data_IF_596960200834
#
_entry.id   IF_596960200834
#
_cell.length_a   1.000
_cell.length_b   1.000
_cell.length_c   1.000
_cell.angle_alpha   90.00
_cell.angle_beta   90.00
_cell.angle_gamma   90.00
#
_symmetry.space_group_name_H-M   'P 1'
#
loop_
_entity.id
_entity.type
_entity.pdbx_description
1 polymer ?
#
# COMPACT_ATOMS: atom_id res chain seq x y z
N UNK A 1 61.70 24.69 -39.85
CA UNK A 1 62.16 24.50 -41.39
C UNK A 1 63.33 24.01 -41.52
N UNK A 2 64.67 24.35 -40.79
CA UNK A 2 65.92 23.25 -41.37
C UNK A 2 65.96 22.03 -41.18
N UNK A 3 64.85 21.62 -40.21
CA UNK A 3 64.79 20.17 -39.69
C UNK A 3 63.96 19.58 -40.66
N UNK A 4 62.56 20.42 -41.42
CA UNK A 4 62.03 19.71 -42.14
C UNK A 4 62.67 19.66 -43.88
N UNK A 5 63.57 21.15 -44.00
CA UNK A 5 64.25 20.48 -45.18
C UNK A 5 65.56 19.96 -45.71
N UNK A 6 66.10 19.36 -44.37
CA UNK A 6 67.13 18.48 -44.02
C UNK A 6 66.29 16.99 -44.36
N UNK A 7 65.47 16.77 -43.59
CA UNK A 7 65.31 15.31 -43.45
C UNK A 7 63.91 15.05 -44.49
N UNK A 8 63.77 15.89 -45.03
CA UNK A 8 62.78 15.81 -46.36
C UNK A 8 61.54 15.34 -45.91
N UNK A 9 60.70 16.07 -44.76
CA UNK A 9 59.67 15.59 -43.92
C UNK A 9 58.71 16.97 -43.40
N UNK A 10 57.29 16.25 -43.60
CA UNK A 10 56.34 17.39 -42.54
C UNK A 10 56.35 17.12 -40.98
N UNK A 11 56.68 18.57 -40.56
CA UNK A 11 57.23 18.55 -38.73
C UNK A 11 55.72 19.12 -38.20
N UNK A 12 55.24 19.07 -37.51
CA UNK A 12 53.95 19.97 -36.84
C UNK A 12 54.76 19.79 -35.20
N UNK A 13 54.07 21.11 -34.53
CA UNK A 13 54.41 21.09 -33.39
C UNK A 13 53.72 22.24 -32.63
N UNK A 14 52.94 22.04 -31.57
CA UNK A 14 52.17 22.97 -30.61
C UNK A 14 53.44 23.93 -29.76
N UNK A 15 53.11 25.03 -29.41
CA UNK A 15 53.90 25.94 -28.56
C UNK A 15 53.35 27.24 -28.50
N UNK A 16 53.87 28.26 -27.46
CA UNK A 16 53.87 29.55 -27.51
C UNK A 16 54.31 30.14 -28.08
N UNK A 17 54.10 31.47 -28.69
CA UNK A 17 54.30 32.69 -29.17
C UNK A 17 54.17 33.74 -28.22
N UNK A 18 55.59 34.17 -28.02
CA UNK A 18 55.44 35.58 -26.77
C UNK A 18 55.23 36.84 -27.51
N UNK A 19 54.05 37.17 -27.77
CA UNK A 19 54.00 38.67 -28.00
C UNK A 19 53.91 39.97 -27.59
N UNK A 20 54.41 40.68 -27.83
CA UNK A 20 54.16 42.16 -26.65
C UNK A 20 52.73 42.40 -26.40
N UNK A 21 51.66 41.56 -27.30
CA UNK A 21 50.27 41.67 -26.27
C UNK A 21 50.13 40.57 -25.59
N UNK A 22 50.86 39.68 -25.35
CA UNK A 22 50.72 38.55 -24.38
C UNK A 22 50.82 37.12 -25.04
N UNK A 23 51.63 36.23 -24.69
CA UNK A 23 51.41 34.96 -25.16
C UNK A 23 50.39 34.38 -25.86
N UNK A 24 50.24 33.79 -26.84
CA UNK A 24 49.24 32.97 -27.57
C UNK A 24 50.23 31.59 -27.52
N UNK A 25 49.13 30.54 -28.12
CA UNK A 25 49.64 29.28 -27.91
C UNK A 25 49.24 28.97 -29.80
N UNK A 26 50.18 28.36 -30.26
CA UNK A 26 50.34 28.37 -31.77
C UNK A 26 50.59 27.23 -32.45
N UNK A 27 49.77 26.32 -32.96
CA UNK A 27 50.64 24.77 -33.82
C UNK A 27 51.41 25.81 -34.89
N UNK A 28 52.61 25.19 -35.18
CA UNK A 28 53.85 25.59 -36.28
C UNK A 28 53.75 24.44 -36.82
N UNK A 29 54.04 24.10 -38.02
CA UNK A 29 53.93 23.01 -39.42
C UNK A 29 54.90 23.81 -40.18
N UNK A 30 56.02 23.22 -40.29
CA UNK A 30 57.11 23.02 -41.46
C UNK A 30 56.78 22.16 -42.05
N UNK A 31 57.46 22.58 -43.61
CA UNK A 31 57.12 21.00 -44.77
C UNK A 31 58.04 21.85 -46.06
N UNK A 32 58.73 20.48 -46.51
CA UNK A 32 59.59 21.08 -48.12
C UNK A 32 58.43 21.44 -48.72
N UNK A 33 58.89 22.21 -49.79
CA UNK A 33 58.61 22.30 -51.40
C UNK A 33 59.15 21.78 -52.36
N UNK A 34 58.87 20.57 -52.83
CA UNK A 34 59.40 19.45 -53.40
C UNK A 34 58.96 20.31 -54.89
N UNK A 35 59.72 20.12 -56.42
CA UNK A 35 59.75 20.31 -57.49
C UNK A 35 59.15 19.31 -58.25
N UNK A 36 58.43 19.49 -59.21
CA UNK A 36 58.01 18.13 -60.71
C UNK A 36 59.54 17.02 -60.41
N UNK A 37 60.62 17.39 -60.12
CA UNK A 37 61.82 17.04 -60.51
C UNK A 37 61.96 15.69 -59.44
N UNK A 38 61.47 16.18 -58.11
CA UNK A 38 61.52 15.70 -56.66
C UNK A 38 62.69 16.50 -55.99
N UNK A 39 63.36 17.34 -55.97
CA UNK A 39 64.32 18.12 -55.64
C UNK A 39 63.32 18.87 -54.71
N UNK A 40 64.45 19.31 -53.47
CA UNK A 40 63.54 20.36 -52.45
C UNK A 40 63.83 22.30 -52.74
N UNK A 41 63.12 22.72 -53.44
CA UNK A 41 62.91 24.28 -53.66
C UNK A 41 62.74 24.93 -52.96
N UNK A 42 62.56 24.64 -51.34
CA UNK A 42 62.19 25.53 -50.59
C UNK A 42 61.20 24.82 -49.79
N UNK A 43 60.73 25.76 -48.87
CA UNK A 43 59.16 25.08 -47.95
C UNK A 43 58.47 26.25 -47.27
N UNK A 44 57.56 25.72 -46.68
CA UNK A 44 56.82 26.37 -46.00
C UNK A 44 56.73 26.51 -44.96
N UNK A 45 56.55 27.25 -43.95
CA UNK A 45 55.75 27.56 -42.79
C UNK A 45 54.54 27.90 -42.25
N UNK A 46 53.46 27.23 -41.93
CA UNK A 46 52.56 27.83 -41.51
C UNK A 46 51.99 27.43 -40.00
N UNK A 47 52.08 29.06 -39.24
CA UNK A 47 51.28 29.24 -37.60
C UNK A 47 49.92 29.35 -37.78
N UNK A 48 49.42 29.12 -37.20
CA UNK A 48 48.11 28.78 -36.58
C UNK A 48 47.66 29.00 -35.40
N UNK A 49 47.13 30.12 -35.10
CA UNK A 49 46.65 30.33 -33.48
C UNK A 49 45.64 29.47 -33.14
N UNK A 50 45.93 28.41 -31.87
CA UNK A 50 45.07 27.37 -31.37
C UNK A 50 44.54 27.65 -29.94
N UNK A 51 44.68 29.45 -29.64
CA UNK A 51 44.51 29.41 -28.37
C UNK A 51 42.80 29.35 -27.94
N UNK A 52 42.24 30.30 -29.13
CA UNK A 52 40.78 29.18 -28.61
C UNK A 52 40.51 27.86 -29.35
N UNK A 53 40.90 27.23 -29.72
CA UNK A 53 41.02 25.52 -29.75
C UNK A 53 40.97 25.34 -28.47
N UNK A 54 42.19 25.80 -27.53
CA UNK A 54 42.53 25.27 -26.58
C UNK A 54 41.18 25.45 -25.33
N UNK A 55 40.63 26.63 -25.45
CA UNK A 55 40.02 27.74 -24.69
C UNK A 55 38.72 26.48 -24.93
N UNK A 56 38.60 26.57 -25.65
CA UNK A 56 37.21 25.53 -25.97
C UNK A 56 37.07 24.42 -25.29
N UNK A 57 38.09 23.29 -25.34
CA UNK A 57 38.91 22.12 -25.11
C UNK A 57 38.33 22.33 -23.14
N UNK A 58 39.06 22.99 -23.12
CA UNK A 58 38.97 23.34 -21.44
C UNK A 58 37.26 23.18 -21.02
N UNK A 59 36.84 24.61 -21.89
CA UNK A 59 35.24 24.83 -21.23
C UNK A 59 34.92 23.57 -21.50
N UNK A 60 34.92 22.95 -22.51
CA UNK A 60 33.60 21.78 -22.69
C UNK A 60 33.95 20.41 -21.97
N UNK A 61 35.34 20.29 -21.01
CA UNK A 61 35.90 19.81 -20.33
C UNK A 61 35.17 20.15 -18.71
N UNK A 62 34.81 21.78 -18.33
CA UNK A 62 34.35 21.84 -17.54
C UNK A 62 33.00 21.61 -17.39
N UNK A 63 32.15 21.43 -18.30
CA UNK A 63 30.93 21.37 -18.39
C UNK A 63 30.87 19.72 -18.50
N UNK A 64 31.37 18.73 -19.19
CA UNK A 64 31.45 17.50 -18.95
C UNK A 64 32.05 17.38 -17.56
N UNK A 65 32.81 17.60 -16.79
CA UNK A 65 32.64 17.42 -15.61
C UNK A 65 32.00 17.77 -14.44
N UNK A 66 31.26 19.16 -14.60
CA UNK A 66 29.99 19.27 -13.97
C UNK A 66 28.69 18.42 -14.31
N UNK A 67 28.51 18.07 -15.39
CA UNK A 67 27.77 16.79 -15.68
C UNK A 67 28.00 15.54 -15.11
N UNK A 68 29.13 15.35 -14.86
CA UNK A 68 29.66 14.25 -14.33
C UNK A 68 28.99 14.16 -12.67
N UNK A 69 29.75 15.30 -11.87
CA UNK A 69 29.21 15.71 -10.75
C UNK A 69 27.56 15.84 -10.38
N UNK A 70 27.34 15.52 -11.19
CA UNK A 70 25.06 16.16 -11.54
C UNK A 70 25.00 17.62 -10.90
N UNK A 71 25.80 18.30 -11.77
CA UNK A 71 25.84 19.73 -11.27
C UNK A 71 25.25 20.19 -12.88
N UNK A 72 24.32 20.12 -13.39
CA UNK A 72 23.64 20.00 -14.81
C UNK A 72 23.20 21.25 -14.89
N UNK A 73 22.86 22.10 -13.71
CA UNK A 73 22.59 23.76 -13.86
C UNK A 73 23.97 24.42 -14.32
N UNK A 74 25.22 23.78 -14.65
CA UNK A 74 26.79 24.41 -14.83
C UNK A 74 26.50 24.84 -16.54
N UNK A 75 26.77 25.67 -17.02
CA UNK A 75 26.63 26.22 -18.42
C UNK A 75 27.70 26.65 -19.06
N UNK A 76 28.05 26.50 -20.46
CA UNK A 76 29.28 27.59 -20.89
C UNK A 76 29.23 28.84 -21.21
N UNK A 77 30.19 29.28 -21.39
CA UNK A 77 29.60 30.80 -21.37
C UNK A 77 30.16 31.25 -22.96
N UNK A 78 29.34 31.21 -24.25
CA UNK A 78 29.57 31.73 -25.79
C UNK A 78 30.67 33.03 -25.93
N UNK A 79 30.38 33.82 -25.41
CA UNK A 79 31.01 34.98 -25.10
C UNK A 79 32.44 35.09 -25.01
N UNK A 80 32.74 33.92 -24.52
CA UNK A 80 33.93 34.03 -24.12
C UNK A 80 35.06 33.29 -25.51
N UNK A 81 34.67 33.41 -26.75
CA UNK A 81 34.79 32.87 -27.66
C UNK A 81 34.73 34.10 -28.96
N UNK A 82 35.40 34.10 -29.84
CA UNK A 82 35.41 35.19 -30.94
C UNK A 82 34.85 34.23 -32.14
N UNK A 83 35.56 33.46 -32.68
CA UNK A 83 35.27 32.67 -33.85
C UNK A 83 33.85 32.22 -33.43
N UNK A 84 33.01 31.89 -35.12
CA UNK A 84 31.73 31.72 -34.55
C UNK A 84 31.50 30.23 -34.14
N UNK A 85 32.36 29.24 -35.22
CA UNK A 85 32.22 27.99 -34.76
C UNK A 85 32.23 27.88 -33.06
N UNK A 86 33.32 28.28 -32.39
CA UNK A 86 33.25 27.94 -31.14
C UNK A 86 32.21 27.79 -30.38
N UNK A 87 31.91 29.60 -31.09
CA UNK A 87 30.79 30.19 -29.90
C UNK A 87 29.17 29.09 -30.40
N UNK A 88 29.25 28.88 -31.28
CA UNK A 88 27.77 27.73 -31.62
C UNK A 88 28.18 26.23 -30.86
N UNK A 89 29.38 25.49 -30.92
CA UNK A 89 29.73 24.61 -30.02
C UNK A 89 29.20 24.84 -28.49
N UNK A 90 29.35 25.90 -28.44
CA UNK A 90 29.13 26.04 -26.34
C UNK A 90 27.93 26.29 -26.69
N UNK A 91 27.17 27.11 -27.42
CA UNK A 91 25.85 27.52 -27.48
C UNK A 91 25.02 25.88 -27.73
N UNK A 92 25.19 24.52 -28.72
CA UNK A 92 24.89 23.55 -28.86
C UNK A 92 24.52 23.15 -27.53
N UNK A 93 26.04 22.63 -26.47
CA UNK A 93 26.22 22.12 -25.63
C UNK A 93 25.15 22.53 -24.67
N UNK A 94 25.05 24.02 -24.00
CA UNK A 94 24.10 24.78 -23.30
C UNK A 94 22.98 24.23 -23.70
N UNK A 95 22.10 24.11 -24.86
CA UNK A 95 20.49 24.03 -25.61
C UNK A 95 20.52 22.13 -25.64
N UNK A 96 21.50 21.40 -25.30
CA UNK A 96 21.74 19.85 -25.05
C UNK A 96 21.00 19.69 -23.81
N UNK A 97 22.17 20.27 -22.82
CA UNK A 97 21.62 20.58 -21.12
C UNK A 97 20.55 20.88 -20.83
N UNK A 98 19.68 21.77 -21.33
CA UNK A 98 18.28 22.80 -21.31
C UNK A 98 17.23 21.85 -21.41
N UNK A 99 17.38 21.19 -22.77
CA UNK A 99 16.25 20.19 -23.21
C UNK A 99 16.86 18.81 -22.34
N UNK A 100 17.75 18.04 -21.48
CA UNK A 100 17.46 17.35 -20.87
C UNK A 100 17.43 17.57 -19.17
N UNK A 101 17.97 18.92 -19.09
CA UNK A 101 17.23 19.47 -17.45
C UNK A 101 15.68 19.47 -17.42
N UNK A 102 15.05 20.17 -18.05
CA UNK A 102 13.91 20.53 -17.77
C UNK A 102 12.88 19.04 -17.66
N UNK A 103 12.69 17.82 -18.09
CA UNK A 103 12.33 16.80 -18.30
C UNK A 103 12.59 16.10 -16.81
N UNK A 104 14.46 16.19 -16.60
CA UNK A 104 14.38 15.17 -15.06
C UNK A 104 13.87 16.39 -14.39
N UNK A 105 13.68 17.78 -14.17
CA UNK A 105 13.46 18.59 -13.14
C UNK A 105 11.94 17.81 -12.66
N UNK A 106 11.04 17.81 -13.81
CA UNK A 106 9.56 17.36 -13.59
C UNK A 106 9.81 15.83 -12.90
N UNK A 107 10.60 14.81 -13.56
CA UNK A 107 10.61 13.87 -13.00
C UNK A 107 10.94 13.55 -11.40
N UNK A 108 12.01 14.87 -11.14
CA UNK A 108 12.63 14.18 -10.00
C UNK A 108 11.30 15.13 -8.84
N UNK A 109 10.55 15.61 -8.94
CA UNK A 109 9.56 16.91 -8.22
C UNK A 109 8.44 15.38 -8.12
N UNK A 110 7.84 14.71 -9.08
CA UNK A 110 6.62 13.75 -9.38
C UNK A 110 7.15 13.24 -8.55
N UNK A 111 8.62 12.10 -8.43
CA UNK A 111 8.67 11.10 -7.53
C UNK A 111 8.78 11.52 -6.27
N UNK A 112 9.64 12.86 -5.96
CA UNK A 112 9.67 13.29 -4.19
C UNK A 112 8.45 12.95 -3.77
N UNK A 113 6.91 13.99 -4.86
CA UNK A 113 5.34 14.16 -4.14
C UNK A 113 4.97 12.83 -4.18
N UNK A 114 5.20 12.07 -4.97
CA UNK A 114 4.56 10.34 -4.83
C UNK A 114 5.41 9.44 -3.71
N UNK A 115 6.18 9.74 -3.42
CA UNK A 115 7.50 9.31 -2.17
C UNK A 115 6.67 9.93 -1.02
N UNK A 116 6.24 10.72 -0.59
CA UNK A 116 5.33 11.45 0.36
C UNK A 116 4.02 10.80 0.47
N UNK A 117 3.16 9.98 -0.67
CA UNK A 117 2.17 9.58 -1.02
C UNK A 117 1.11 10.30 -1.03
N UNK A 118 1.38 11.97 -1.85
CA UNK A 118 0.88 12.66 -2.83
C UNK A 118 0.77 12.27 -3.67
N UNK A 119 -0.73 12.26 -4.52
CA UNK A 119 -1.11 11.53 -5.66
C UNK A 119 -0.90 12.80 -6.58
N UNK A 120 -0.29 13.45 -7.34
CA UNK A 120 -0.61 14.90 -8.35
C UNK A 120 -1.41 14.37 -9.08
N UNK A 121 -1.82 15.43 -10.20
CA UNK A 121 -2.31 15.15 -11.56
C UNK A 121 -1.23 14.48 -12.71
N UNK A 122 -2.15 14.01 -13.25
CA UNK A 122 -1.21 13.37 -14.65
C UNK A 122 0.07 14.33 -15.52
N UNK A 123 0.74 14.10 -15.93
CA UNK A 123 1.70 15.24 -16.52
C UNK A 123 1.08 15.17 -18.08
N UNK A 124 0.75 16.49 -18.50
CA UNK A 124 -0.06 16.84 -19.88
C UNK A 124 1.28 17.54 -20.55
N UNK A 125 1.98 17.73 -19.82
CA UNK A 125 3.31 18.17 -21.07
C UNK A 125 3.80 16.81 -21.94
N UNK A 126 3.83 17.68 -23.34
CA UNK A 126 4.08 16.76 -24.51
C UNK A 126 5.45 16.81 -24.38
N UNK A 127 6.16 15.25 -24.31
CA UNK A 127 7.87 14.99 -24.43
C UNK A 127 8.18 14.10 -25.92
N UNK A 128 9.07 14.18 -26.38
CA UNK A 128 9.53 12.94 -27.53
C UNK A 128 10.50 12.43 -26.60
N UNK A 129 10.81 10.83 -27.56
CA UNK A 129 11.24 9.69 -27.02
C UNK A 129 11.54 8.90 -26.13
N UNK A 130 12.69 9.11 -25.56
CA UNK A 130 12.68 8.45 -24.16
C UNK A 130 11.80 9.27 -23.11
N UNK A 131 11.83 10.71 -22.78
CA UNK A 131 11.13 11.28 -22.00
C UNK A 131 9.58 11.26 -21.93
N UNK A 132 8.88 11.06 -22.81
CA UNK A 132 7.76 10.46 -23.35
C UNK A 132 7.38 9.45 -22.63
N UNK A 133 8.46 7.80 -22.94
CA UNK A 133 8.43 7.24 -21.85
C UNK A 133 8.30 7.18 -20.53
N UNK A 134 9.30 8.01 -19.86
CA UNK A 134 9.03 8.15 -18.86
C UNK A 134 7.99 8.92 -18.08
N UNK A 135 7.69 10.21 -18.66
CA UNK A 135 6.19 10.54 -18.48
C UNK A 135 5.29 9.82 -18.59
N UNK A 136 5.31 8.52 -19.43
CA UNK A 136 3.86 7.60 -19.16
C UNK A 136 4.38 6.46 -18.51
N UNK A 137 4.97 5.99 -17.90
CA UNK A 137 5.75 5.37 -16.51
C UNK A 137 5.48 6.02 -15.57
N UNK A 138 5.17 7.64 -15.11
CA UNK A 138 4.95 8.48 -14.16
C UNK A 138 4.01 8.22 -14.34
N UNK A 139 2.86 8.64 -15.23
CA UNK A 139 1.52 8.75 -15.46
C UNK A 139 1.07 7.08 -14.78
N UNK A 140 1.49 6.27 -14.95
CA UNK A 140 1.42 4.17 -14.20
C UNK A 140 1.33 4.87 -13.20
N UNK A 141 2.45 5.29 -12.50
CA UNK A 141 2.81 5.42 -11.29
C UNK A 141 1.32 6.41 -10.74
N UNK A 142 1.38 7.28 -10.99
CA UNK A 142 0.27 7.72 -10.20
C UNK A 142 -1.37 7.47 -10.77
N UNK A 143 -1.37 6.73 -11.39
CA UNK A 143 -2.75 5.87 -11.66
C UNK A 143 -2.48 4.58 -11.06
N UNK A 144 -1.12 4.00 -10.53
CA UNK A 144 -1.07 3.40 -9.93
C UNK A 144 -1.73 3.30 -8.52
N UNK A 145 -1.36 4.29 -8.05
CA UNK A 145 -1.41 4.76 -6.38
C UNK A 145 -2.30 5.18 -6.31
N UNK A 146 -3.31 5.91 -7.36
CA UNK A 146 -4.50 6.23 -7.25
C UNK A 146 -5.24 5.20 -7.25
N UNK A 147 -5.72 4.12 -7.78
CA UNK A 147 -5.99 3.03 -7.35
C UNK A 147 -5.91 2.27 -6.53
N UNK A 148 -5.02 2.22 -6.08
CA UNK A 148 -5.07 1.54 -4.36
C UNK A 148 -5.14 2.56 -3.13
N UNK A 149 -5.20 3.68 -3.04
CA UNK A 149 -6.01 4.41 -2.28
C UNK A 149 -6.95 4.76 -2.39
N UNK A 150 -8.00 4.98 -3.97
CA UNK A 150 -9.31 4.67 -3.79
C UNK A 150 -10.00 2.90 -3.22
N UNK A 151 -9.05 1.98 -3.39
CA UNK A 151 -9.58 0.57 -3.04
C UNK A 151 -9.41 -0.18 -1.54
N UNK A 152 -8.49 0.63 -0.78
CA UNK A 152 -8.35 1.04 0.80
C UNK A 152 -9.36 1.80 1.22
N UNK A 153 -10.20 2.59 0.97
CA UNK A 153 -10.96 3.83 1.24
C UNK A 153 -12.48 3.05 0.91
N UNK A 154 -12.12 2.22 -0.35
CA UNK A 154 -13.17 1.29 -0.26
C UNK A 154 -13.34 0.21 0.71
N UNK A 155 -12.23 -0.92 1.12
CA UNK A 155 -12.71 -1.55 1.84
C UNK A 155 -12.65 -0.86 3.51
N UNK A 156 -12.10 0.24 3.92
CA UNK A 156 -12.09 1.06 5.12
C UNK A 156 -13.52 1.75 5.27
N UNK A 157 -14.53 1.73 4.14
CA UNK A 157 -16.21 1.89 3.95
C UNK A 157 -17.01 0.69 4.11
N UNK A 158 -16.04 -0.18 3.97
CA UNK A 158 -16.61 -1.92 3.75
C UNK A 158 -17.70 -2.15 2.67
N UNK A 159 -17.18 -1.33 1.42
CA UNK A 159 -17.43 -1.70 0.45
C UNK A 159 -16.67 -2.63 -0.22
N UNK A 160 -16.86 -4.04 -0.14
CA UNK A 160 -16.18 -5.56 -0.80
C UNK A 160 -16.41 -5.47 -1.75
N UNK A 161 -17.18 -5.15 -2.87
CA UNK A 161 -17.68 -5.24 -4.08
C UNK A 161 -16.90 -4.67 -5.32
N UNK A 162 -15.50 -3.22 -4.74
CA UNK A 162 -15.00 -2.81 -5.07
C UNK A 162 -13.50 -3.89 -6.04
N UNK A 163 -13.91 -3.38 -7.54
CA UNK A 163 -12.86 -3.90 -8.46
C UNK A 163 -11.40 -3.76 -8.51
N UNK A 164 -10.20 -4.48 -7.90
CA UNK A 164 -8.79 -4.30 -8.40
C UNK A 164 -8.42 -4.96 -9.23
N UNK A 165 -7.53 -3.72 -10.16
CA UNK A 165 -7.35 -4.06 -11.57
C UNK A 165 -5.74 -4.54 -11.03
N UNK A 166 -5.55 -6.02 -11.14
CA UNK A 166 -3.76 -6.36 -10.51
C UNK A 166 -2.84 -5.89 -12.09
N UNK A 167 -2.22 -5.41 -11.97
CA UNK A 167 -1.15 -4.98 -13.09
C UNK A 167 -0.37 -5.58 -13.46
N UNK A 168 0.47 -6.53 -13.20
CA UNK A 168 1.24 -7.58 -13.26
C UNK A 168 1.04 -8.75 -12.57
N UNK A 169 1.85 -9.51 -12.91
CA UNK A 169 2.23 -11.16 -11.89
C UNK A 169 2.55 -10.60 -10.11
N UNK A 170 4.02 -9.67 -10.52
CA UNK A 170 4.38 -9.00 -9.65
C UNK A 170 3.49 -7.66 -8.74
N UNK A 171 2.49 -7.55 -9.07
CA UNK A 171 1.92 -6.41 -8.11
C UNK A 171 1.36 -6.72 -7.44
N UNK A 172 1.69 -6.97 -5.78
CA UNK A 172 2.09 -7.76 -4.70
C UNK A 172 1.20 -6.68 -4.31
N UNK A 173 1.04 -5.11 -4.19
CA UNK A 173 0.23 -4.53 -3.33
C UNK A 173 -1.19 -4.58 -3.87
N UNK A 174 -1.64 -4.89 -5.22
CA UNK A 174 -3.25 -5.28 -5.42
C UNK A 174 -3.16 -6.63 -5.32
N UNK A 175 -2.58 -7.36 -5.34
CA UNK A 175 -2.95 -9.17 -5.31
C UNK A 175 -3.04 -8.49 -3.84
N UNK A 176 -2.43 -8.03 -2.74
CA UNK A 176 -2.86 -8.14 -1.20
C UNK A 176 -3.95 -7.54 -0.72
N UNK A 177 -4.14 -6.50 -1.47
CA UNK A 177 -5.55 -5.77 -1.38
C UNK A 177 -6.87 -6.82 -1.83
N UNK A 178 -7.01 -7.25 -3.44
CA UNK A 178 -7.64 -8.67 -3.33
C UNK A 178 -7.85 -9.56 -2.22
N UNK A 179 -6.62 -10.06 -1.44
CA UNK A 179 -6.67 -11.33 -0.47
C UNK A 179 -7.20 -10.52 0.94
N UNK A 180 -7.29 -8.85 0.82
CA UNK A 180 -8.10 -8.69 2.23
C UNK A 180 -9.65 -8.49 1.89
N UNK A 181 -9.62 -8.17 0.62
CA UNK A 181 -11.27 -8.40 0.22
C UNK A 181 -12.05 -9.88 0.44
N UNK A 182 -11.44 -10.26 -0.31
CA UNK A 182 -11.42 -11.96 -0.37
C UNK A 182 -11.76 -12.26 1.23
N UNK A 183 -11.11 -12.53 2.37
CA UNK A 183 -10.98 -12.53 3.57
C UNK A 183 -12.18 -12.16 3.94
N UNK A 184 -12.64 -11.06 4.32
CA UNK A 184 -13.23 -10.30 4.59
C UNK A 184 -14.72 -10.79 4.28
N UNK A 185 -14.88 -11.05 2.94
CA UNK A 185 -16.28 -11.72 2.00
C UNK A 185 -16.07 -13.03 2.69
N UNK A 186 -15.11 -13.61 2.78
CA UNK A 186 -15.15 -15.12 3.76
C UNK A 186 -15.93 -14.99 4.49
N UNK A 187 -15.35 -14.05 5.53
CA UNK A 187 -15.88 -13.77 6.78
C UNK A 187 -17.40 -13.23 7.27
N UNK A 188 -17.57 -12.33 6.10
CA UNK A 188 -19.14 -11.55 6.07
C UNK A 188 -20.01 -12.83 5.87
N UNK A 189 -19.62 -13.83 4.63
CA UNK A 189 -20.96 -15.08 4.33
C UNK A 189 -20.66 -15.85 5.79
N UNK A 190 -19.25 -16.20 6.91
CA UNK A 190 -19.80 -17.32 7.86
C UNK A 190 -20.90 -16.53 8.97
N UNK A 191 -20.22 -15.09 8.95
CA UNK A 191 -21.33 -14.54 9.74
C UNK A 191 -22.79 -14.45 9.60
N UNK A 192 -22.98 -14.12 7.97
CA UNK A 192 -24.48 -14.42 7.79
C UNK A 192 -24.59 -15.91 7.45
N UNK A 193 -24.37 -16.93 7.46
CA UNK A 193 -24.90 -18.28 7.59
C UNK A 193 -24.61 -18.68 9.08
N UNK A 194 -24.44 -18.37 10.24
CA UNK A 194 -24.38 -18.37 11.37
C UNK A 194 -25.79 -17.42 12.03
N UNK A 195 -25.75 -16.00 11.34
CA UNK A 195 -26.88 -15.24 11.45
C UNK A 195 -28.29 -16.35 10.95
N UNK A 196 -28.38 -17.29 9.74
CA UNK A 196 -29.38 -18.02 9.35
C UNK A 196 -29.65 -19.03 10.45
N UNK A 197 -29.06 -19.64 10.64
CA UNK A 197 -28.95 -20.87 11.41
C UNK A 197 -29.52 -20.86 12.75
N UNK A 198 -29.14 -19.50 13.30
CA UNK A 198 -29.93 -18.67 14.60
C UNK A 198 -31.14 -18.55 14.39
N UNK A 199 -31.38 -17.49 13.40
CA UNK A 199 -32.69 -17.53 13.14
C UNK A 199 -34.31 -18.84 12.76
N UNK A 200 -33.22 -20.27 12.09
CA UNK A 200 -33.94 -20.95 12.27
C UNK A 200 -33.92 -21.92 13.75
N UNK A 201 -33.11 -21.54 14.64
CA UNK A 201 -33.08 -22.05 15.44
C UNK A 201 -31.76 -23.16 16.11
N UNK A 202 -31.38 -23.38 15.18
CA UNK A 202 -30.48 -24.25 14.56
C UNK A 202 -28.69 -23.54 15.30
N UNK A 203 -29.12 -23.29 17.28
CA UNK A 203 -28.14 -22.95 17.59
C UNK A 203 -26.73 -23.97 17.91
N UNK A 204 -27.11 -25.15 17.24
CA UNK A 204 -25.56 -26.20 17.31
C UNK A 204 -24.64 -25.71 16.33
N UNK A 205 -25.08 -25.05 15.70
CA UNK A 205 -24.27 -24.53 14.27
C UNK A 205 -23.32 -23.86 14.97
N UNK A 206 -21.79 -23.82 14.61
CA UNK A 206 -20.65 -23.40 14.79
C UNK A 206 -20.10 -22.41 13.54
N UNK A 207 -19.16 -21.98 13.84
CA UNK A 207 -18.53 -21.06 13.03
C UNK A 207 -16.98 -21.85 12.67
N UNK A 208 -16.50 -21.68 11.68
CA UNK A 208 -15.19 -22.35 11.69
C UNK A 208 -14.11 -21.66 11.68
N UNK A 209 -13.08 -21.51 12.90
CA UNK A 209 -11.63 -20.71 13.13
C UNK A 209 -10.78 -20.94 11.64
N UNK A 210 -10.57 -22.35 11.29
CA UNK A 210 -9.38 -22.73 10.60
C UNK A 210 -9.61 -22.56 9.59
N UNK A 211 -10.98 -22.08 8.92
CA UNK A 211 -10.89 -21.37 7.79
C UNK A 211 -10.38 -20.10 7.56
N UNK A 212 -9.99 -19.61 8.85
CA UNK A 212 -9.33 -18.23 8.92
C UNK A 212 -7.87 -18.46 9.24
N UNK A 213 -7.17 -17.12 9.54
CA UNK A 213 -5.83 -17.12 10.09
C UNK A 213 -5.52 -15.52 10.91
N UNK A 214 -5.07 -15.99 12.44
CA UNK A 214 -4.57 -14.75 12.92
C UNK A 214 -6.03 -14.11 13.58
N UNK A 215 -6.08 -12.57 13.44
CA UNK A 215 -7.07 -11.97 13.80
C UNK A 215 -8.50 -12.67 13.59
N UNK A 216 -8.65 -12.54 12.56
CA UNK A 216 -9.71 -13.32 12.05
C UNK A 216 -10.78 -14.89 12.11
N UNK A 217 -9.56 -15.80 12.61
CA UNK A 217 -10.06 -16.83 12.87
C UNK A 217 -10.05 -16.64 14.88
N UNK A 218 -9.69 -15.64 15.52
CA UNK A 218 -9.66 -14.96 16.79
C UNK A 218 -10.95 -14.61 16.99
N UNK A 219 -11.76 -13.47 15.79
CA UNK A 219 -12.91 -13.40 15.44
C UNK A 219 -13.90 -14.58 15.65
N UNK A 220 -13.84 -15.50 14.91
CA UNK A 220 -14.81 -16.70 14.92
C UNK A 220 -14.84 -17.58 16.44
N UNK A 221 -13.51 -17.87 16.52
CA UNK A 221 -13.49 -18.14 17.86
C UNK A 221 -14.17 -17.44 19.06
N UNK A 222 -13.90 -16.27 19.09
CA UNK A 222 -14.73 -15.38 20.35
C UNK A 222 -16.36 -15.67 19.73
N UNK A 223 -16.66 -15.43 18.80
CA UNK A 223 -18.25 -15.84 18.40
C UNK A 223 -18.61 -16.96 18.74
N UNK A 224 -18.00 -17.94 18.91
CA UNK A 224 -18.25 -19.52 19.37
C UNK A 224 -18.15 -19.36 20.99
N UNK A 225 -17.28 -18.42 21.45
CA UNK A 225 -17.28 -18.96 22.70
C UNK A 225 -18.39 -17.99 23.65
N UNK A 226 -19.01 -16.78 22.27
CA UNK A 226 -20.13 -16.24 23.06
C UNK A 226 -21.44 -17.05 23.01
N UNK A 227 -21.38 -17.59 21.90
CA UNK A 227 -22.73 -18.85 21.70
C UNK A 227 -22.56 -20.00 22.31
N UNK A 228 -21.77 -20.38 23.15
CA UNK A 228 -21.18 -21.48 24.11
C UNK A 228 -21.63 -20.75 25.96
N UNK A 229 -21.32 -19.34 26.25
CA UNK A 229 -21.83 -18.93 27.06
C UNK A 229 -22.97 -18.44 26.92
N UNK A 230 -24.19 -18.63 25.97
CA UNK A 230 -25.49 -17.84 25.98
C UNK A 230 -26.21 -19.45 26.12
N UNK A 231 -25.58 -20.15 25.62
CA UNK A 231 -26.52 -21.54 25.02
C UNK A 231 -26.24 -22.29 26.32
N UNK A 232 -25.19 -22.69 27.09
CA UNK A 232 -24.82 -23.47 28.37
C UNK A 232 -25.77 -23.53 29.31
N UNK A 233 -26.25 -21.97 29.70
CA UNK A 233 -27.51 -21.70 30.57
C UNK A 233 -28.59 -22.25 29.90
N UNK A 234 -28.87 -21.87 28.58
CA UNK A 234 -30.21 -22.06 28.16
C UNK A 234 -30.80 -23.74 28.01
N UNK A 235 -29.82 -24.29 27.54
CA UNK A 235 -29.41 -25.90 27.51
C UNK A 235 -30.10 -26.29 29.07
N UNK A 236 -29.42 -26.01 30.23
CA UNK A 236 -29.67 -26.70 31.54
C UNK A 236 -31.11 -25.96 31.63
N UNK A 237 -31.43 -24.89 31.73
CA UNK A 237 -33.05 -24.62 31.63
C UNK A 237 -33.77 -25.87 31.03
N UNK A 238 -33.30 -25.84 30.22
CA UNK A 238 -34.70 -26.75 29.16
C UNK A 238 -34.22 -28.63 29.77
N UNK A 239 -33.32 -28.67 29.78
CA UNK A 239 -33.01 -29.94 30.54
C UNK A 239 -33.79 -30.06 31.65
N UNK A 240 -33.73 -29.42 32.69
CA UNK A 240 -34.79 -29.24 34.12
C UNK A 240 -36.05 -28.81 33.52
N UNK A 241 -36.53 -28.20 32.65
CA UNK A 241 -37.94 -28.62 32.09
C UNK A 241 -38.59 -29.48 31.42
N UNK A 242 -37.47 -30.76 30.95
CA UNK A 242 -37.96 -31.17 30.31
C UNK A 242 -37.88 -32.97 31.65
N UNK A 243 -37.01 -32.62 32.96
CA UNK A 243 -37.31 -33.25 34.04
C UNK A 243 -38.58 -33.03 34.63
N UNK A 244 -39.01 -31.61 34.68
CA UNK A 244 -39.96 -31.69 35.39
C UNK A 244 -41.42 -32.03 34.81
N UNK A 245 -41.37 -31.55 32.82
CA UNK A 245 -42.54 -32.33 32.52
C UNK A 245 -42.54 -33.99 32.90
N UNK A 246 -41.44 -34.86 32.89
CA UNK A 246 -41.85 -36.21 33.11
C UNK A 246 -42.11 -36.28 34.63
N UNK A 247 -42.30 -35.31 35.23
CA UNK A 247 -42.77 -35.41 36.78
C UNK A 247 -41.35 -35.62 37.92
N UNK A 248 -40.58 -35.70 37.09
CA UNK A 248 -38.87 -35.98 37.76
C UNK A 248 -38.61 -34.40 38.59
N UNK A 249 -39.12 -34.11 39.62
CA UNK A 249 -38.61 -32.83 40.87
C UNK A 249 -37.68 -32.77 41.71
N UNK A 250 -36.46 -33.90 41.13
CA UNK A 250 -35.14 -34.08 41.75
C UNK A 250 -34.05 -32.92 41.73
N UNK A 251 -34.04 -32.56 40.42
CA UNK A 251 -32.54 -32.22 39.98
C UNK A 251 -33.57 -29.87 39.76
N UNK A 252 -32.71 -29.53 39.76
CA UNK A 252 -32.43 -27.80 39.70
C UNK A 252 -32.01 -27.47 38.50
N UNK A 253 -31.99 -26.10 38.13
CA UNK A 253 -30.71 -25.91 38.00
C UNK A 253 -29.72 -24.96 38.24
N UNK A 254 -28.73 -25.95 38.45
CA UNK A 254 -27.21 -25.99 39.14
C UNK A 254 -26.36 -25.14 39.07
N UNK A 255 -25.83 -25.18 37.74
CA UNK A 255 -25.04 -24.35 36.76
C UNK A 255 -24.68 -23.13 37.29
N UNK A 256 -23.75 -22.46 37.43
CA UNK A 256 -23.46 -20.82 37.86
C UNK A 256 -24.28 -20.15 36.80
N UNK A 257 -25.31 -19.27 37.25
CA UNK A 257 -25.66 -18.20 36.50
C UNK A 257 -25.24 -16.84 36.61
N UNK A 258 -25.43 -15.63 35.86
CA UNK A 258 -25.35 -14.36 36.46
C UNK A 258 -25.91 -13.04 35.31
N UNK A 259 -26.24 -12.27 36.37
CA UNK A 259 -27.49 -11.09 35.24
C UNK A 259 -28.68 -12.27 34.47
N UNK A 260 -28.94 -12.00 33.30
CA UNK A 260 -30.18 -12.26 32.81
C UNK A 260 -30.44 -14.27 32.89
N UNK A 261 -29.00 -14.61 32.81
CA UNK A 261 -29.23 -15.83 33.25
C UNK A 261 -29.54 -16.50 34.61
N UNK A 262 -29.21 -15.78 35.34
CA UNK A 262 -29.51 -15.63 37.15
C UNK A 262 -30.67 -16.07 37.38
N UNK A 263 -31.47 -14.78 36.44
CA UNK A 263 -33.19 -14.40 36.61
C UNK A 263 -34.06 -15.76 36.05
N UNK A 264 -33.05 -16.51 34.68
CA UNK A 264 -33.64 -17.43 34.05
C UNK A 264 -34.00 -18.95 34.77
N UNK A 265 -32.72 -18.94 35.95
CA UNK A 265 -32.24 -19.77 36.92
C UNK A 265 -33.39 -19.98 37.97
N UNK A 266 -33.62 -18.91 38.19
CA UNK A 266 -34.47 -18.24 39.39
C UNK A 266 -35.76 -18.79 38.77
N UNK A 267 -36.50 -17.88 37.75
CA UNK A 267 -37.77 -18.33 37.38
C UNK A 267 -37.55 -19.70 37.45
N UNK A 268 -37.02 -20.76 36.70
CA UNK A 268 -37.12 -22.32 36.22
C UNK A 268 -37.16 -23.27 37.71
N UNK A 269 -36.09 -22.86 38.43
CA UNK A 269 -35.91 -23.32 39.58
C UNK A 269 -37.36 -22.92 40.86
N UNK A 270 -37.92 -21.57 40.63
CA UNK A 270 -39.25 -21.64 40.92
C UNK A 270 -40.42 -22.12 40.72
N UNK A 271 -40.58 -22.52 39.50
CA UNK A 271 -41.60 -23.67 39.08
C UNK A 271 -41.30 -24.63 39.62
N UNK A 272 -39.93 -25.12 39.80
CA UNK A 272 -40.06 -26.62 40.56
C UNK A 272 -40.44 -26.31 42.01
N UNK A 273 -39.83 -25.43 42.78
CA UNK A 273 -40.35 -25.26 44.31
C UNK A 273 -42.27 -25.21 44.15
N UNK A 274 -42.67 -25.02 43.25
CA UNK A 274 -44.03 -24.59 43.17
C UNK A 274 -44.48 -26.06 43.04
N UNK A 275 -43.74 -26.86 42.56
CA UNK A 275 -44.75 -28.03 41.77
C UNK A 275 -44.51 -28.97 42.85
N UNK A 276 -43.36 -29.44 43.94
CA UNK A 276 -42.79 -29.84 44.70
C UNK A 276 -43.79 -29.37 45.93
N UNK A 277 -44.36 -28.04 46.35
CA UNK A 277 -44.84 -27.74 47.57
C UNK A 277 -46.73 -28.66 46.97
N UNK A 278 -46.88 -28.39 45.96
CA UNK A 278 -48.18 -28.63 45.51
C UNK A 278 -48.35 -30.57 45.90
N UNK A 279 -47.12 -31.41 45.20
CA UNK A 279 -47.56 -32.44 45.50
C UNK A 279 -47.66 -32.50 46.97
N UNK A 280 -47.01 -32.38 47.86
CA UNK A 280 -46.84 -32.17 49.63
C UNK A 280 -48.03 -31.66 50.09
N UNK A 281 -48.55 -30.74 49.33
CA UNK A 281 -50.16 -30.31 49.96
C UNK A 281 -51.18 -31.31 49.17
N UNK A 282 -50.81 -31.66 47.99
CA UNK A 282 -52.06 -32.64 47.82
C UNK A 282 -51.86 -34.28 48.26
N UNK A 283 -50.66 -34.48 48.49
CA UNK A 283 -50.27 -35.80 49.75
C UNK A 283 -50.90 -35.69 50.81
N UNK A 284 -50.85 -34.49 51.42
CA UNK A 284 -51.43 -34.01 53.01
C UNK A 284 -53.10 -34.23 53.11
N UNK A 285 -54.25 -33.54 51.54
CA UNK A 285 -55.75 -33.72 51.32
C UNK A 285 -55.84 -35.19 51.30
N UNK A 286 -54.86 -36.04 50.65
CA UNK A 286 -54.79 -37.26 50.14
C UNK A 286 -54.91 -38.43 51.50
N UNK A 287 -54.45 -38.24 52.65
CA UNK A 287 -54.04 -38.45 53.99
C UNK A 287 -55.07 -37.84 55.18
N UNK A 288 -56.44 -37.24 54.64
CA UNK A 288 -57.14 -36.45 55.18
C UNK A 288 -56.81 -35.50 55.96
N UNK A 289 -55.63 -34.97 55.70
CA UNK A 289 -55.22 -33.50 56.15
C UNK A 289 -56.11 -32.74 55.52
N UNK A 290 -57.39 -32.36 56.25
CA UNK A 290 -57.94 -31.03 55.73
C UNK A 290 -57.06 -29.29 55.77
N UNK A 291 -56.40 -29.07 57.25
CA UNK A 291 -56.18 -28.36 57.34
C UNK A 291 -54.44 -27.49 56.20
N UNK A 292 -54.73 -29.31 55.48
CA UNK A 292 -52.95 -28.44 54.50
C UNK A 292 -53.73 -26.98 53.81
N UNK A 293 -52.45 -26.35 53.75
CA UNK A 293 -52.58 -24.98 52.49
C UNK A 293 -51.40 -24.99 52.25
N UNK A 294 -51.62 -24.21 50.88
CA UNK A 294 -50.37 -24.02 49.96
C UNK A 294 -50.12 -22.14 49.84
N UNK A 295 -49.05 -21.55 49.91
CA UNK A 295 -48.63 -20.71 50.56
C UNK A 295 -48.91 -19.82 48.76
N UNK A 296 -49.59 -18.42 48.65
CA UNK A 296 -49.13 -18.40 47.29
C UNK A 296 -47.70 -17.31 46.73
N UNK A 297 -47.31 -17.46 45.79
CA UNK A 297 -45.60 -17.57 45.75
C UNK A 297 -45.79 -15.92 45.51
N UNK A 298 -47.27 -15.04 44.73
CA UNK A 298 -47.42 -13.47 44.54
C UNK A 298 -48.45 -13.57 44.94
N UNK A 299 -48.85 -12.19 45.08
CA UNK A 299 -50.36 -11.25 45.18
C UNK A 299 -51.11 -11.97 44.18
N UNK A 300 -50.38 -11.58 42.78
CA UNK A 300 -51.20 -12.15 41.39
C UNK A 300 -51.57 -13.76 41.15
N UNK A 301 -51.21 -14.42 42.34
CA UNK A 301 -51.29 -15.88 42.12
C UNK A 301 -52.61 -16.46 41.74
N UNK A 302 -53.49 -16.88 40.85
CA UNK A 302 -54.64 -17.79 41.19
C UNK A 302 -54.54 -19.11 41.47
N UNK A 303 -54.32 -19.45 42.88
CA UNK A 303 -54.51 -20.88 43.39
C UNK A 303 -56.07 -20.94 43.00
N UNK A 304 -56.80 -21.51 42.61
CA UNK A 304 -58.08 -21.86 42.69
C UNK A 304 -58.75 -22.24 43.69
N UNK A 305 -59.36 -21.00 44.17
CA UNK A 305 -60.44 -21.36 45.08
C UNK A 305 -61.91 -21.67 44.75
N UNK A 306 -61.56 -23.32 44.72
CA UNK A 306 -63.25 -23.54 44.31
C UNK A 306 -64.53 -22.65 44.56
N UNK A 307 -65.48 -21.77 44.76
CA UNK A 307 -66.44 -21.26 45.37
C UNK A 307 -67.19 -22.60 45.90
N UNK A 308 -66.70 -22.60 47.20
CA UNK A 308 -67.89 -23.05 47.97
C UNK A 308 -69.78 -23.27 47.30
N UNK A 309 -69.62 -24.52 47.05
CA UNK A 309 -70.66 -24.81 46.25
C UNK A 309 -72.26 -24.49 47.47
N UNK A 310 -73.40 -23.82 47.52
CA UNK A 310 -74.14 -23.46 48.32
C UNK A 310 -74.68 -24.59 48.81
#
# INVERSE_FOLDING_TARGET
MIRAIKENGSFTSNTRAKLPAGDISIRYTASPLIDNTGNIVGGIESIIDTSEEEMAVAEIKCLVEAAIAGKLDTRGNPDNFKTPGFKSIVQGVNQTLDAVIGPLNVAAEYVDRISKGDIPEKIKDEYKGDFNEIKNNLNNCIDAIQNQANAARCIGLGDLSVKINVRSENDMLSRGLVNVISVLQDLQKELTRLTVASKEGQLSERGKPEQFKGAYADVVLNINNMLDAILLPIAEGNRVLHLIRGGNLRERVEINCKGDHAKMKDAVNGVHDWLNALIVYEKKIANGDLTATIEKASPEDQIHEWPHAP
#
